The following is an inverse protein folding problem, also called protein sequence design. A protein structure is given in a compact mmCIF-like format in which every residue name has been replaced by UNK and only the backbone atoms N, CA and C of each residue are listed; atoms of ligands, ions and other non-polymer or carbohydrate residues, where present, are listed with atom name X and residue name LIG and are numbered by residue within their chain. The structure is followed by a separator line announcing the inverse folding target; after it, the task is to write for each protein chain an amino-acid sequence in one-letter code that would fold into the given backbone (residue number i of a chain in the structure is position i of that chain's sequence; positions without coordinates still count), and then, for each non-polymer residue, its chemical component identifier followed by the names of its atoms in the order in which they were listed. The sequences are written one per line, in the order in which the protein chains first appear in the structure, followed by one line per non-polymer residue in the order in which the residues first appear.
data_IF_537418967519
#
_entry.id   IF_537418967519
#
_cell.length_a   1.000
_cell.length_b   1.000
_cell.length_c   1.000
_cell.angle_alpha   90.00
_cell.angle_beta   90.00
_cell.angle_gamma   90.00
#
_symmetry.space_group_name_H-M   'P 1'
#
loop_
_entity.id
_entity.type
_entity.pdbx_description
1 polymer ?
#
# COMPACT_ATOMS: atom_id res chain seq x y z
N UNK A 1 23.69 -0.69 -5.39
CA UNK A 1 22.50 -0.19 -4.45
C UNK A 1 22.34 -0.92 -3.26
N UNK A 2 22.55 0.29 -1.92
CA UNK A 2 22.84 -0.39 -0.90
C UNK A 2 21.29 -1.46 0.12
N UNK A 3 21.84 -1.88 1.12
CA UNK A 3 20.88 -2.52 1.25
C UNK A 3 19.73 -1.75 1.51
N UNK A 4 19.34 -0.67 2.38
CA UNK A 4 18.61 0.35 2.85
C UNK A 4 17.75 0.85 1.41
N UNK A 5 18.14 1.26 0.33
CA UNK A 5 17.74 1.75 -1.46
C UNK A 5 17.25 0.22 -1.38
N UNK A 6 17.76 -0.75 -1.42
CA UNK A 6 16.71 -1.61 -1.97
C UNK A 6 15.21 -2.12 -1.14
N UNK A 7 15.92 -2.45 0.15
CA UNK A 7 14.24 -2.16 1.36
C UNK A 7 13.26 -1.48 1.43
N UNK A 8 14.02 0.16 0.93
CA UNK A 8 13.24 1.18 0.37
C UNK A 8 11.87 0.93 -1.00
N UNK A 9 12.42 0.59 -2.29
CA UNK A 9 12.08 0.11 -3.22
C UNK A 9 11.34 -0.96 -2.99
N UNK A 10 11.35 -1.82 -2.06
CA UNK A 10 10.43 -3.17 -1.75
C UNK A 10 9.44 -2.46 -1.12
N UNK A 11 9.66 -1.35 -0.37
CA UNK A 11 8.37 -1.02 0.55
C UNK A 11 7.61 -0.10 -0.44
N UNK A 12 8.43 0.34 -1.67
CA UNK A 12 7.62 1.45 -2.13
C UNK A 12 6.88 0.56 -3.14
N UNK A 13 7.19 -0.61 -3.89
CA UNK A 13 6.86 -1.84 -4.21
C UNK A 13 5.19 -1.93 -3.56
N UNK A 14 5.57 -2.41 -2.20
CA UNK A 14 4.62 -3.26 -1.41
C UNK A 14 3.22 -1.62 -1.18
N UNK A 15 3.91 -0.54 -0.98
CA UNK A 15 2.84 0.55 -0.88
C UNK A 15 1.83 0.70 -1.85
N UNK A 16 2.44 0.60 -3.34
CA UNK A 16 2.11 0.29 -4.39
C UNK A 16 0.64 -0.30 -4.69
N UNK A 17 1.02 -1.63 -4.32
CA UNK A 17 0.25 -3.18 -4.35
C UNK A 17 -0.75 -2.94 -3.72
N UNK A 18 -0.60 -2.17 -2.48
CA UNK A 18 -1.70 -1.66 -1.01
C UNK A 18 -3.00 -0.86 -1.81
N UNK A 19 -2.19 0.49 -2.36
CA UNK A 19 -2.82 1.37 -2.87
C UNK A 19 -4.05 0.79 -4.26
N UNK A 20 -3.10 0.00 -5.11
CA UNK A 20 -4.04 -0.73 -6.02
C UNK A 20 -5.25 -0.93 -5.60
N UNK A 21 -4.99 -2.28 -4.86
CA UNK A 21 -6.26 -2.80 -4.42
C UNK A 21 -6.90 -1.61 -3.64
N UNK A 22 -7.07 -0.64 -2.80
CA UNK A 22 -7.51 -0.18 -2.34
C UNK A 22 -8.51 0.63 -3.26
N UNK A 23 -7.80 1.16 -4.41
CA UNK A 23 -8.35 2.09 -5.75
C UNK A 23 -8.97 0.73 -6.44
N UNK A 24 -8.99 -0.04 -6.36
CA UNK A 24 -9.87 -1.19 -7.43
C UNK A 24 -11.45 -1.43 -6.84
N UNK A 25 -10.90 -1.42 -5.01
CA UNK A 25 -12.41 -2.23 -3.90
C UNK A 25 -13.08 -0.40 -3.86
N UNK A 26 -12.56 0.85 -4.46
CA UNK A 26 -13.14 1.61 -4.66
C UNK A 26 -14.11 1.53 -5.99
N UNK A 27 -13.08 1.97 -6.84
CA UNK A 27 -13.55 1.40 -7.87
C UNK A 27 -15.34 0.25 -8.54
N UNK A 28 -15.22 -0.14 -7.33
CA UNK A 28 -16.30 -1.17 -7.07
C UNK A 28 -16.12 -2.48 -7.48
N UNK A 29 -14.90 -2.89 -6.79
CA UNK A 29 -14.45 -4.38 -7.11
C UNK A 29 -14.98 -4.73 -5.59
N UNK A 30 -15.99 -4.59 -4.90
CA UNK A 30 -16.20 -4.83 -3.29
C UNK A 30 -15.68 -6.62 -3.22
N UNK A 31 -15.47 -7.62 -3.37
CA UNK A 31 -15.00 -8.40 -3.80
C UNK A 31 -12.94 -8.63 -3.63
N UNK A 32 -12.40 -7.59 -3.98
CA UNK A 32 -11.16 -7.93 -4.16
C UNK A 32 -10.70 -8.15 -3.43
N UNK A 33 -10.87 -8.42 -1.62
CA UNK A 33 -10.16 -8.57 -0.37
C UNK A 33 -10.49 -9.76 -0.29
N UNK A 34 -11.94 -10.62 -0.59
CA UNK A 34 -12.40 -11.74 -0.66
C UNK A 34 -11.92 -13.00 -1.50
N UNK A 35 -10.98 -12.38 -2.49
CA UNK A 35 -10.39 -13.33 -3.37
C UNK A 35 -9.05 -13.56 -2.78
N UNK A 36 -8.23 -13.18 -1.81
CA UNK A 36 -7.02 -13.08 -1.15
C UNK A 36 -6.59 -14.13 -0.32
N UNK A 37 -6.91 -15.04 -0.53
CA UNK A 37 -7.09 -16.38 0.40
C UNK A 37 -5.47 -17.21 0.84
N UNK A 38 -5.29 -17.54 1.36
CA UNK A 38 -3.84 -18.00 1.48
C UNK A 38 -4.01 -19.63 1.76
N UNK A 39 -3.54 -20.59 1.99
CA UNK A 39 -3.61 -22.32 2.22
C UNK A 39 -4.10 -22.04 3.81
N UNK A 40 -5.55 -23.10 3.45
CA UNK A 40 -6.24 -23.58 4.63
C UNK A 40 -7.82 -22.25 4.93
N UNK A 41 -7.30 -21.38 3.65
CA UNK A 41 -8.81 -20.52 3.44
C UNK A 41 -8.85 -19.34 4.77
N UNK A 42 -6.91 -19.32 5.21
CA UNK A 42 -6.87 -18.02 5.83
C UNK A 42 -7.13 -16.54 4.97
N UNK A 43 -7.59 -15.46 5.37
CA UNK A 43 -7.46 -14.28 5.10
C UNK A 43 -6.07 -13.46 4.76
N UNK A 44 -6.04 -13.09 3.33
CA UNK A 44 -4.26 -12.61 3.20
C UNK A 44 -4.89 -10.96 3.40
N UNK A 45 -5.79 -10.64 3.35
CA UNK A 45 -5.99 -8.92 3.05
C UNK A 45 -7.61 -8.38 3.68
N UNK A 46 -7.47 -7.80 3.91
CA UNK A 46 -8.51 -6.37 4.00
C UNK A 46 -8.74 -4.93 3.69
N UNK A 47 -9.37 -4.50 3.63
CA UNK A 47 -9.75 -3.15 3.27
C UNK A 47 -8.93 -2.11 4.31
N UNK A 48 -9.42 -2.85 5.86
CA UNK A 48 -8.79 -2.11 7.13
C UNK A 48 -7.66 -2.38 7.02
N UNK A 49 -7.04 -3.63 6.59
CA UNK A 49 -5.32 -4.06 6.74
C UNK A 49 -4.61 -3.23 5.84
N UNK A 50 -5.56 -3.22 4.50
CA UNK A 50 -4.24 -2.15 3.43
C UNK A 50 -4.48 -0.82 4.13
N UNK A 51 -5.59 -0.42 4.26
CA UNK A 51 -5.76 1.24 4.74
C UNK A 51 -3.85 1.34 6.12
N UNK A 52 -4.33 0.56 6.65
CA UNK A 52 -3.42 0.47 7.95
C UNK A 52 -1.77 0.30 7.87
N UNK A 53 -1.68 -0.65 6.85
CA UNK A 53 0.05 -1.18 6.15
C UNK A 53 0.04 0.36 5.16
N UNK A 54 -0.75 1.32 3.91
CA UNK A 54 -0.67 2.21 3.88
C UNK A 54 0.03 3.76 4.97
N UNK A 55 -0.99 3.40 5.43
CA UNK A 55 -0.36 4.91 6.80
C UNK A 55 0.61 4.36 7.29
N UNK A 56 1.18 3.74 8.08
CA UNK A 56 2.39 3.29 8.04
C UNK A 56 3.65 3.19 7.29
N UNK A 57 3.50 3.03 5.80
CA UNK A 57 4.52 3.35 4.88
C UNK A 57 4.85 4.44 4.43
N UNK A 58 3.50 5.57 4.65
CA UNK A 58 3.28 6.68 4.17
C UNK A 58 4.14 7.36 5.33
N UNK A 59 4.65 7.10 6.19
CA UNK A 59 5.52 8.30 7.08
C UNK A 59 6.67 6.87 7.50
N UNK A 60 6.99 6.09 6.53
CA UNK A 60 8.26 5.59 6.71
C UNK A 60 9.71 6.02 6.18
N UNK A 61 10.18 6.45 6.63
CA UNK A 61 11.47 7.21 6.60
C UNK A 61 12.34 6.58 5.55
N UNK A 62 12.68 5.46 5.31
CA UNK A 62 13.63 5.19 4.57
C UNK A 62 12.88 5.30 2.79
N UNK A 63 11.42 5.70 2.60
CA UNK A 63 10.89 5.65 1.51
C UNK A 63 11.16 7.68 1.64
N UNK A 64 10.79 8.07 2.68
CA UNK A 64 11.09 9.41 2.50
C UNK A 64 12.39 9.63 1.98
N UNK A 65 13.30 9.15 2.56
CA UNK A 65 15.20 9.41 2.34
C UNK A 65 15.15 8.98 0.64
N UNK A 66 14.57 7.88 0.46
CA UNK A 66 15.28 7.21 -1.07
C UNK A 66 14.17 7.08 -2.32
N UNK A 67 12.96 7.17 -1.85
CA UNK A 67 11.72 7.65 -2.92
C UNK A 67 10.83 8.47 -2.56
N UNK A 68 11.16 9.88 -2.31
CA UNK A 68 10.69 11.06 -2.10
C UNK A 68 9.67 11.12 -2.88
N UNK A 69 10.12 11.09 -4.35
CA UNK A 69 9.54 11.24 -5.65
C UNK A 69 8.37 10.33 -6.00
N UNK A 70 8.38 9.68 -5.33
CA UNK A 70 7.25 8.26 -5.49
C UNK A 70 6.65 8.54 -4.76
N UNK A 71 7.03 9.12 -3.04
CA UNK A 71 6.40 8.82 -2.03
C UNK A 71 5.14 10.31 -2.30
N UNK A 72 5.58 11.32 -2.90
CA UNK A 72 4.63 12.08 -3.20
C UNK A 72 3.51 11.97 -3.76
N UNK A 73 3.59 11.04 -4.67
CA UNK A 73 2.75 10.38 -5.72
C UNK A 73 1.39 9.66 -4.91
N UNK A 74 2.31 8.55 -4.23
CA UNK A 74 1.39 7.82 -3.52
C UNK A 74 0.61 8.17 -2.31
N UNK A 75 0.92 9.46 -1.62
CA UNK A 75 0.17 10.21 -0.60
C UNK A 75 -1.05 10.89 -1.75
N UNK A 76 -1.05 11.44 -2.88
CA UNK A 76 -2.17 12.16 -3.31
C UNK A 76 -3.09 10.65 -3.94
N UNK A 77 -2.46 9.52 -3.80
CA UNK A 77 -3.06 8.22 -4.36
C UNK A 77 -4.21 7.82 -2.66
N UNK A 78 -3.51 8.42 -1.63
CA UNK A 78 -4.02 7.05 -0.19
C UNK A 78 -5.16 8.69 0.10
N UNK A 79 -4.88 9.78 -0.41
CA UNK A 79 -6.19 11.06 -0.40
C UNK A 79 -7.40 10.64 -0.97
N UNK A 80 -7.33 10.02 -2.13
CA UNK A 80 -8.19 10.14 -3.56
C UNK A 80 -8.64 8.29 -2.69
N UNK A 81 -8.15 7.46 -2.36
CA UNK A 81 -8.28 6.43 -1.32
C UNK A 81 -9.03 6.33 -0.41
N UNK A 82 -8.78 7.27 0.43
CA UNK A 82 -9.99 8.10 1.36
C UNK A 82 -9.08 7.15 2.56
N UNK A 83 -7.81 6.76 2.73
CA UNK A 83 -6.38 6.63 3.31
C UNK A 83 -6.62 7.94 4.47
N UNK A 84 -5.81 8.66 4.03
CA UNK A 84 -5.73 9.94 4.67
C UNK A 84 -6.41 11.37 4.29
N UNK A 85 -5.99 12.24 5.64
CA UNK A 85 -7.37 13.62 5.18
C UNK A 85 -5.90 14.63 4.05
#
# INVERSE_FOLDING_TARGET
MNAEQMTARCRAWLLNAYLVDLEEYQAGDVNRFGRMVGSGSISLGSEAGWRAMVKALLVDELLAQHCAGQLAGFVERAKLAGVTR
#
